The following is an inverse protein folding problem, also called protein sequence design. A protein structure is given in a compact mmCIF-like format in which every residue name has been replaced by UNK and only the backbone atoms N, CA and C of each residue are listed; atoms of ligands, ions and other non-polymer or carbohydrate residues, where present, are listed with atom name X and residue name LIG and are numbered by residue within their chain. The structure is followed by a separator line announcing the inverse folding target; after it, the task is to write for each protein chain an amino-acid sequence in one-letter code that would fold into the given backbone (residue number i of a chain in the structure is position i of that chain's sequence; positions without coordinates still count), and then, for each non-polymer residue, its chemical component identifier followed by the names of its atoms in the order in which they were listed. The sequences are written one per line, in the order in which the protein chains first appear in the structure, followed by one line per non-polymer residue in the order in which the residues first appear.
data_IF_732981895054
#
_entry.id   IF_732981895054
#
_cell.length_a   1.000
_cell.length_b   1.000
_cell.length_c   1.000
_cell.angle_alpha   90.00
_cell.angle_beta   90.00
_cell.angle_gamma   90.00
#
_symmetry.space_group_name_H-M   'P 1'
#
loop_
_entity.id
_entity.type
_entity.pdbx_description
1 polymer ?
#
# COMPACT_ATOMS: atom_id res chain seq x y z
N UNK A 1 33.83 -32.59 -7.56
CA UNK A 1 34.61 -31.81 -8.83
C UNK A 1 35.36 -30.65 -8.52
N UNK A 2 36.31 -30.49 -8.52
CA UNK A 2 37.60 -29.33 -8.21
C UNK A 2 38.22 -28.58 -9.71
N UNK A 3 37.21 -27.42 -9.91
CA UNK A 3 37.51 -26.33 -10.48
C UNK A 3 38.09 -25.43 -10.56
N UNK A 4 39.39 -24.92 -11.57
CA UNK A 4 40.39 -24.22 -11.11
C UNK A 4 40.14 -22.99 -12.30
N UNK A 5 40.06 -21.69 -11.96
CA UNK A 5 39.88 -20.56 -13.04
C UNK A 5 41.13 -19.80 -13.09
N UNK A 6 41.39 -19.67 -14.57
CA UNK A 6 42.24 -18.64 -14.89
C UNK A 6 42.10 -17.24 -14.03
N UNK A 7 43.17 -16.66 -13.65
CA UNK A 7 42.86 -15.42 -12.72
C UNK A 7 42.89 -14.24 -13.53
N UNK A 8 43.00 -14.46 -14.92
CA UNK A 8 42.36 -13.16 -15.85
C UNK A 8 40.80 -13.47 -16.14
N UNK A 9 40.24 -14.69 -15.48
CA UNK A 9 38.68 -14.75 -15.59
C UNK A 9 38.01 -14.11 -14.33
N UNK A 10 38.51 -13.71 -13.76
CA UNK A 10 37.82 -12.98 -12.23
C UNK A 10 37.44 -11.40 -13.00
N UNK A 11 39.06 -10.94 -13.23
CA UNK A 11 39.04 -9.81 -13.85
C UNK A 11 38.21 -9.37 -14.92
N UNK A 12 38.07 -10.46 -15.96
CA UNK A 12 37.07 -10.05 -16.86
C UNK A 12 35.48 -10.39 -16.84
N UNK A 13 35.01 -10.65 -15.52
CA UNK A 13 33.65 -10.50 -15.00
C UNK A 13 33.65 -9.34 -14.09
N UNK A 14 34.46 -8.91 -13.30
CA UNK A 14 34.22 -7.77 -12.55
C UNK A 14 34.31 -6.47 -14.25
N UNK A 15 34.72 -6.56 -14.87
CA UNK A 15 34.98 -5.57 -15.82
C UNK A 15 33.62 -5.92 -16.80
N UNK A 16 32.61 -7.02 -17.17
CA UNK A 16 31.27 -7.22 -17.53
C UNK A 16 30.50 -6.71 -16.44
N UNK A 17 30.41 -6.74 -15.08
CA UNK A 17 29.65 -6.37 -14.51
C UNK A 17 29.58 -4.54 -14.12
N UNK A 18 30.52 -4.26 -13.98
CA UNK A 18 30.83 -2.85 -14.11
C UNK A 18 30.18 -1.92 -15.36
N UNK A 19 30.90 -2.54 -16.63
CA UNK A 19 30.23 -2.33 -17.92
C UNK A 19 28.57 -2.65 -17.97
N UNK A 20 27.73 -3.61 -17.42
CA UNK A 20 26.84 -3.74 -17.80
C UNK A 20 25.74 -2.90 -16.54
N UNK A 21 26.52 -2.32 -15.82
CA UNK A 21 26.09 -1.80 -14.47
C UNK A 21 24.27 -2.55 -13.84
N UNK A 22 23.59 -1.21 -14.07
CA UNK A 22 21.85 -1.67 -13.24
C UNK A 22 21.32 -2.76 -14.24
N UNK A 23 21.90 -3.16 -15.25
CA UNK A 23 21.67 -4.18 -16.49
C UNK A 23 22.21 -5.33 -16.43
N UNK A 24 22.58 -5.82 -15.55
CA UNK A 24 23.76 -7.04 -14.85
C UNK A 24 22.65 -8.05 -14.92
N UNK A 25 22.46 -9.17 -14.65
CA UNK A 25 22.32 -10.01 -14.29
C UNK A 25 20.59 -9.96 -14.95
N UNK A 26 20.21 -9.38 -15.63
CA UNK A 26 18.94 -9.12 -16.13
C UNK A 26 18.97 -10.27 -17.88
N UNK A 27 17.69 -10.67 -17.91
CA UNK A 27 17.55 -12.02 -18.67
C UNK A 27 16.20 -11.97 -19.62
N UNK A 28 15.72 -12.38 -20.26
CA UNK A 28 14.78 -12.72 -21.26
C UNK A 28 14.01 -14.75 -21.04
N UNK A 29 14.19 -14.50 -19.68
CA UNK A 29 13.27 -16.08 -19.58
C UNK A 29 12.09 -15.95 -19.92
N UNK A 30 11.29 -14.90 -19.00
CA UNK A 30 9.94 -14.30 -18.67
C UNK A 30 9.56 -13.14 -19.86
N UNK A 31 9.97 -13.10 -21.36
CA UNK A 31 9.67 -12.29 -21.61
C UNK A 31 8.21 -13.04 -22.47
N UNK A 32 7.26 -12.08 -22.80
CA UNK A 32 5.74 -12.08 -23.36
C UNK A 32 4.98 -12.94 -22.29
N UNK A 33 5.58 -13.07 -21.30
CA UNK A 33 4.50 -13.12 -19.95
C UNK A 33 4.09 -12.05 -19.51
N UNK A 34 2.67 -11.98 -18.81
CA UNK A 34 2.09 -10.82 -18.35
C UNK A 34 1.74 -11.42 -17.07
N UNK A 35 2.35 -10.37 -16.04
CA UNK A 35 2.00 -10.98 -14.02
C UNK A 35 1.68 -10.00 -13.83
N UNK A 36 0.47 -10.22 -13.65
CA UNK A 36 -0.34 -9.25 -12.39
C UNK A 36 -0.01 -10.04 -10.46
N UNK A 37 0.10 -8.99 -9.94
CA UNK A 37 0.98 -9.33 -8.54
C UNK A 37 0.49 -8.50 -7.79
N UNK A 38 -0.61 -9.01 -7.08
CA UNK A 38 -1.43 -8.01 -5.92
C UNK A 38 -0.25 -8.54 -3.94
N UNK A 39 0.08 -7.85 -3.79
CA UNK A 39 0.47 -7.84 -2.13
C UNK A 39 0.33 -6.47 -1.13
N UNK A 40 0.42 -6.56 -0.57
CA UNK A 40 0.22 -6.11 1.46
C UNK A 40 -0.97 -5.54 1.63
N UNK A 41 -1.89 -4.88 0.83
CA UNK A 41 -3.61 -5.38 0.31
C UNK A 41 -3.99 -4.64 1.74
N UNK A 42 -3.44 -3.85 2.90
CA UNK A 42 -3.97 -3.66 3.88
C UNK A 42 -5.19 -2.84 4.05
N UNK A 43 -6.06 -3.27 5.11
CA UNK A 43 -7.34 -2.76 4.69
C UNK A 43 -6.97 -1.30 5.25
N UNK A 44 -7.74 0.32 4.87
CA UNK A 44 -7.81 1.13 4.83
C UNK A 44 -8.13 2.03 6.11
N UNK A 45 -8.07 1.15 7.23
CA UNK A 45 -8.85 1.44 8.51
C UNK A 45 -7.55 1.71 10.17
N UNK A 46 -6.25 1.57 9.56
CA UNK A 46 -5.05 2.33 10.11
C UNK A 46 -3.25 2.19 9.21
N UNK A 47 -3.01 2.83 10.37
CA UNK A 47 -1.37 2.60 9.47
C UNK A 47 -0.85 1.43 9.49
N UNK A 48 0.28 1.30 8.40
CA UNK A 48 1.07 0.06 8.25
C UNK A 48 1.59 -0.28 9.47
N UNK A 49 1.88 -1.57 9.73
CA UNK A 49 2.82 -2.31 10.64
C UNK A 49 3.71 -3.25 10.52
N UNK A 50 4.66 -3.93 11.26
CA UNK A 50 5.64 -4.63 10.69
C UNK A 50 5.29 -6.04 10.35
N UNK A 51 4.35 -6.39 10.48
CA UNK A 51 3.46 -7.27 9.58
C UNK A 51 3.41 -6.92 8.09
N UNK A 52 3.07 -5.49 7.83
CA UNK A 52 3.15 -5.84 5.91
C UNK A 52 4.48 -5.08 5.59
N UNK A 53 5.30 -4.77 6.36
CA UNK A 53 6.31 -4.26 6.21
C UNK A 53 6.80 -5.78 5.70
N UNK A 54 6.90 -7.39 6.03
CA UNK A 54 7.60 -8.28 5.48
C UNK A 54 6.93 -8.52 3.80
N UNK A 55 5.71 -8.38 3.67
CA UNK A 55 5.34 -8.51 2.48
C UNK A 55 5.15 -7.26 1.41
N UNK A 56 5.82 -6.04 2.04
CA UNK A 56 5.90 -5.15 1.31
C UNK A 56 6.93 -5.72 0.59
N UNK A 57 8.26 -5.67 1.27
CA UNK A 57 9.40 -6.40 0.79
C UNK A 57 9.91 -7.97 -0.07
N UNK A 58 8.81 -8.43 0.44
CA UNK A 58 9.34 -9.56 -0.41
C UNK A 58 8.42 -9.24 -1.34
N UNK A 59 7.22 -9.12 -1.88
CA UNK A 59 5.96 -8.48 -2.82
C UNK A 59 7.07 -8.02 -4.20
N UNK A 60 7.54 -6.64 -3.42
CA UNK A 60 8.45 -6.13 -4.11
C UNK A 60 10.14 -6.19 -4.86
N UNK A 61 10.21 -7.41 -3.91
CA UNK A 61 11.37 -7.98 -3.59
C UNK A 61 11.48 -9.04 -5.41
N UNK A 62 10.06 -9.59 -5.32
CA UNK A 62 9.58 -10.73 -6.88
C UNK A 62 9.40 -9.87 -7.55
N UNK A 63 8.50 -8.47 -7.70
CA UNK A 63 7.95 -8.10 -8.74
C UNK A 63 9.54 -7.46 -9.64
N UNK A 64 10.61 -6.83 -8.57
CA UNK A 64 11.70 -6.70 -9.29
C UNK A 64 12.04 -7.48 -9.99
N UNK A 65 12.65 -9.11 -9.51
CA UNK A 65 13.09 -10.42 -10.05
C UNK A 65 12.42 -10.35 -11.40
N UNK A 66 10.90 -10.18 -11.03
CA UNK A 66 10.48 -10.45 -12.31
C UNK A 66 10.39 -9.70 -13.70
N UNK A 67 10.20 -8.65 -13.29
CA UNK A 67 10.66 -7.43 -14.45
C UNK A 67 12.21 -7.60 -14.79
N UNK A 68 13.39 -8.13 -13.91
CA UNK A 68 14.68 -8.11 -14.68
C UNK A 68 14.81 -9.65 -15.40
N UNK A 69 13.85 -10.23 -15.00
CA UNK A 69 13.80 -11.44 -16.29
C UNK A 69 12.81 -11.73 -17.09
N UNK A 70 12.36 -10.30 -17.80
CA UNK A 70 11.65 -9.96 -19.03
C UNK A 70 10.28 -10.07 -18.67
N UNK A 71 9.58 -9.93 -17.47
CA UNK A 71 8.36 -10.44 -17.61
C UNK A 71 7.28 -8.76 -17.13
N UNK A 72 6.41 -8.66 -18.41
CA UNK A 72 5.90 -7.66 -17.95
C UNK A 72 4.70 -7.77 -16.26
N UNK A 73 5.29 -7.24 -15.67
CA UNK A 73 4.54 -6.97 -14.09
C UNK A 73 3.86 -5.64 -13.47
N UNK A 74 2.68 -6.19 -13.70
CA UNK A 74 1.54 -5.19 -12.75
C UNK A 74 1.21 -5.08 -11.15
N UNK A 75 2.31 -4.31 -10.66
CA UNK A 75 2.27 -4.66 -9.12
C UNK A 75 0.83 -3.82 -8.64
N UNK A 76 -0.36 -4.52 -8.25
CA UNK A 76 -1.28 -4.11 -7.57
C UNK A 76 -1.73 -3.87 -6.11
N UNK A 77 -2.41 -2.65 -5.69
CA UNK A 77 -2.96 -2.79 -4.11
C UNK A 77 -4.23 -2.87 -4.28
N UNK A 78 -4.93 -4.08 -3.61
CA UNK A 78 -6.15 -4.21 -3.75
C UNK A 78 -6.37 -3.53 -2.09
N UNK A 79 -7.69 -2.31 -2.38
CA UNK A 79 -8.22 -1.90 -1.37
C UNK A 79 -9.46 -2.07 -1.13
N UNK A 80 -9.76 -2.53 0.13
CA UNK A 80 -10.99 -3.33 0.98
C UNK A 80 -11.82 -2.34 1.26
N UNK A 81 -11.90 -1.00 0.77
CA UNK A 81 -13.04 -0.06 1.02
C UNK A 81 -14.72 -0.16 0.97
N UNK A 82 -14.62 -1.06 0.86
CA UNK A 82 -16.19 -1.67 0.93
C UNK A 82 -16.20 -2.21 2.66
N UNK A 83 -18.00 -2.57 2.31
CA UNK A 83 -18.19 -3.25 3.63
C UNK A 83 -18.14 -2.66 5.28
N UNK A 84 -18.43 -3.55 6.25
CA UNK A 84 -18.59 -2.84 7.51
C UNK A 84 -17.58 -2.22 8.16
N UNK A 85 -16.60 -2.44 7.95
CA UNK A 85 -15.13 -2.20 8.92
C UNK A 85 -14.90 -0.59 8.53
N UNK A 86 -15.42 0.00 6.83
CA UNK A 86 -15.33 1.44 6.79
C UNK A 86 -16.37 2.29 7.90
N UNK A 87 -17.23 1.61 7.83
CA UNK A 87 -18.56 2.34 8.83
C UNK A 87 -17.64 2.30 10.31
N UNK A 88 -17.22 0.99 10.98
CA UNK A 88 -16.64 1.00 12.14
C UNK A 88 -15.61 2.32 12.59
N UNK A 89 -14.42 2.07 11.37
CA UNK A 89 -13.78 3.25 11.26
C UNK A 89 -13.99 4.40 11.34
N UNK A 90 -15.16 4.83 10.51
CA UNK A 90 -15.65 6.15 10.14
C UNK A 90 -16.39 6.66 11.83
N UNK A 91 -17.00 5.86 12.58
CA UNK A 91 -17.43 5.68 13.45
C UNK A 91 -16.84 6.13 14.82
N UNK A 92 -14.96 5.72 14.52
CA UNK A 92 -14.30 5.75 15.52
C UNK A 92 -13.70 7.12 15.48
N UNK A 93 -13.19 7.78 14.21
CA UNK A 93 -13.00 8.66 13.71
C UNK A 93 -14.00 9.51 14.43
N UNK A 94 -15.23 9.81 14.47
CA UNK A 94 -16.85 10.32 14.50
C UNK A 94 -17.08 10.81 16.28
N UNK A 95 -16.67 9.51 16.75
CA UNK A 95 -15.97 9.58 18.22
C UNK A 95 -14.85 10.76 18.53
N UNK A 96 -13.85 10.03 18.14
CA UNK A 96 -12.30 11.31 18.41
C UNK A 96 -12.98 12.69 17.91
N UNK A 97 -13.84 13.17 17.16
CA UNK A 97 -13.54 14.50 16.45
C UNK A 97 -14.58 15.10 17.40
N UNK A 98 -15.66 14.39 18.19
CA UNK A 98 -16.42 14.88 19.25
C UNK A 98 -16.13 14.71 20.88
N UNK A 99 -14.83 14.46 21.20
CA UNK A 99 -14.63 13.82 22.20
C UNK A 99 -14.75 12.78 23.33
N UNK A 100 -15.47 12.19 22.03
CA UNK A 100 -16.05 11.35 22.81
C UNK A 100 -15.21 9.53 22.67
N UNK A 101 -15.56 8.73 23.49
CA UNK A 101 -14.73 7.42 24.08
C UNK A 101 -15.17 6.58 22.11
N UNK A 102 -13.72 6.10 21.79
CA UNK A 102 -14.34 5.01 20.54
C UNK A 102 -15.52 3.53 21.12
N UNK A 103 -16.41 3.55 20.28
CA UNK A 103 -17.22 2.57 20.31
C UNK A 103 -16.86 1.49 21.11
N UNK A 104 -17.05 0.33 21.17
CA UNK A 104 -16.78 -1.06 21.83
C UNK A 104 -16.61 -1.90 20.05
N UNK A 105 -15.41 -2.29 20.11
CA UNK A 105 -15.11 -2.94 18.63
C UNK A 105 -14.53 -1.80 17.53
N UNK A 106 -14.71 -0.70 17.98
CA UNK A 106 -13.69 0.06 17.25
C UNK A 106 -12.67 0.65 17.23
N UNK A 107 -11.46 1.54 16.30
CA UNK A 107 -10.67 1.70 16.10
C UNK A 107 -9.97 2.73 17.26
N UNK A 108 -9.03 1.95 18.60
CA UNK A 108 -8.73 3.02 19.82
C UNK A 108 -6.90 4.03 19.47
N UNK A 109 -6.34 3.59 18.41
CA UNK A 109 -5.45 3.76 18.35
C UNK A 109 -5.12 5.29 18.29
N UNK A 110 -3.94 6.16 18.84
CA UNK A 110 -3.92 7.75 18.46
C UNK A 110 -3.69 8.07 17.38
N UNK A 111 -3.40 7.90 16.14
CA UNK A 111 -3.56 8.01 14.69
C UNK A 111 -5.46 8.23 14.33
N UNK A 112 -6.34 7.87 15.14
CA UNK A 112 -7.45 7.95 14.64
C UNK A 112 -7.86 9.51 15.78
N UNK A 113 -7.06 9.54 16.74
CA UNK A 113 -7.16 11.67 17.38
C UNK A 113 -6.75 12.38 15.71
N UNK A 114 -5.73 12.15 15.55
CA UNK A 114 -4.77 12.67 14.75
C UNK A 114 -5.76 12.76 13.40
N UNK A 115 -6.75 11.78 12.63
CA UNK A 115 -7.48 11.51 11.90
C UNK A 115 -8.22 12.62 11.99
N UNK A 116 -9.54 12.65 13.07
CA UNK A 116 -10.12 13.49 13.89
C UNK A 116 -9.61 14.59 13.49
N UNK A 117 -8.64 15.18 14.19
CA UNK A 117 -7.97 16.81 13.84
C UNK A 117 -7.69 16.75 12.72
N UNK A 118 -7.48 16.29 11.71
CA UNK A 118 -7.34 16.42 10.34
C UNK A 118 -8.35 16.62 9.05
N UNK A 119 -9.47 15.97 10.02
CA UNK A 119 -11.06 16.17 9.23
C UNK A 119 -11.19 17.47 9.94
N UNK A 120 -11.38 17.80 10.62
CA UNK A 120 -11.36 19.01 11.41
C UNK A 120 -11.20 20.67 11.18
N UNK A 121 -9.85 20.21 10.68
CA UNK A 121 -8.99 21.09 10.14
C UNK A 121 -10.05 21.35 7.75
N UNK A 122 -9.61 20.59 7.89
CA UNK A 122 -10.13 20.22 6.26
C UNK A 122 -11.69 20.90 6.10
N UNK A 123 -12.56 20.31 7.31
CA UNK A 123 -13.68 20.37 7.24
C UNK A 123 -14.51 21.29 8.65
N UNK A 124 -14.32 22.54 8.82
CA UNK A 124 -14.29 23.01 9.98
C UNK A 124 -15.83 23.10 10.69
N UNK A 125 -16.51 22.65 9.63
CA UNK A 125 -18.13 23.26 9.84
C UNK A 125 -18.66 21.70 10.42
N UNK A 126 -17.85 20.75 10.50
CA UNK A 126 -17.90 19.07 10.53
C UNK A 126 -18.30 18.47 12.02
N UNK A 127 -17.90 19.60 13.03
CA UNK A 127 -18.08 19.42 14.35
C UNK A 127 -19.80 20.10 14.78
N UNK A 128 -20.28 20.81 14.09
CA UNK A 128 -21.17 21.54 14.54
C UNK A 128 -22.87 20.70 13.73
N UNK A 129 -22.20 19.07 13.19
CA UNK A 129 -22.95 18.32 12.44
C UNK A 129 -23.63 17.76 13.54
N UNK A 130 -24.77 17.11 12.92
CA UNK A 130 -25.22 15.62 13.92
C UNK A 130 -24.52 14.95 13.24
N UNK A 131 -23.99 13.51 14.00
CA UNK A 131 -23.79 12.36 13.53
C UNK A 131 -24.06 11.63 12.47
N UNK A 132 -25.27 11.80 12.05
CA UNK A 132 -25.47 11.20 10.70
C UNK A 132 -25.48 11.79 9.45
N UNK A 133 -25.36 13.25 9.71
CA UNK A 133 -24.90 14.48 8.74
C UNK A 133 -23.33 14.58 8.65
N UNK A 134 -22.65 13.93 9.64
CA UNK A 134 -21.14 14.27 9.53
C UNK A 134 -20.77 13.13 9.24
N UNK A 135 -21.05 11.84 9.59
CA UNK A 135 -20.39 10.40 9.02
C UNK A 135 -20.17 10.12 7.55
N UNK A 136 -21.07 10.85 6.47
CA UNK A 136 -20.71 10.38 5.23
C UNK A 136 -19.33 11.60 4.47
N UNK A 137 -19.32 12.55 5.42
CA UNK A 137 -18.18 13.42 5.52
C UNK A 137 -16.52 12.91 6.23
N UNK A 138 -16.56 12.70 7.40
CA UNK A 138 -15.65 11.77 8.40
C UNK A 138 -14.81 10.39 7.25
N UNK A 139 -15.89 9.90 7.03
CA UNK A 139 -15.64 8.25 6.29
C UNK A 139 -14.93 8.84 5.04
N UNK A 140 -15.03 9.38 3.98
CA UNK A 140 -14.37 10.20 3.16
C UNK A 140 -13.14 10.42 3.50
N UNK A 141 -13.37 11.82 4.20
CA UNK A 141 -12.09 12.51 4.47
C UNK A 141 -10.66 11.56 5.21
N UNK A 142 -11.66 10.81 6.16
CA UNK A 142 -10.51 9.73 7.05
C UNK A 142 -9.98 8.04 6.06
N UNK A 143 -11.08 7.95 5.36
CA UNK A 143 -10.40 7.23 4.12
C UNK A 143 -9.17 8.20 3.13
N UNK A 144 -9.48 8.63 2.83
CA UNK A 144 -8.50 9.54 1.72
C UNK A 144 -7.19 9.67 2.31
N UNK A 145 -7.31 10.26 3.72
CA UNK A 145 -6.30 11.09 4.48
C UNK A 145 -5.45 9.39 5.14
N UNK A 146 -6.20 7.92 5.40
CA UNK A 146 -5.44 6.91 5.47
C UNK A 146 -4.97 5.96 5.02
N UNK A 147 -5.35 6.73 3.27
CA UNK A 147 -4.55 6.01 2.11
C UNK A 147 -3.55 6.75 1.94
N UNK A 148 -3.67 8.20 1.64
CA UNK A 148 -2.28 8.59 1.61
C UNK A 148 -1.36 8.29 2.57
N UNK A 149 -1.60 8.30 3.61
CA UNK A 149 -0.69 7.58 5.12
C UNK A 149 0.21 6.83 4.41
N UNK A 150 -0.90 5.49 4.09
CA UNK A 150 -0.53 4.25 3.57
C UNK A 150 -0.02 4.18 2.17
N UNK A 151 -0.02 4.91 1.59
CA UNK A 151 0.80 5.11 -0.15
C UNK A 151 2.40 5.74 0.14
N UNK A 152 2.19 6.95 1.33
CA UNK A 152 3.47 7.86 1.56
C UNK A 152 4.55 6.70 2.68
N UNK A 153 3.92 6.24 3.34
CA UNK A 153 4.91 4.70 4.23
C UNK A 153 5.37 3.68 3.13
N UNK A 154 4.44 3.24 2.17
CA UNK A 154 5.43 2.77 0.93
C UNK A 154 6.11 3.50 0.02
N UNK A 155 5.62 4.29 0.10
CA UNK A 155 7.26 5.08 -0.89
C UNK A 155 8.09 5.67 -0.05
N UNK A 156 8.38 5.83 0.95
CA UNK A 156 9.27 5.93 2.27
C UNK A 156 9.93 4.55 2.21
N UNK A 157 9.44 3.81 2.21
CA UNK A 157 9.95 2.04 2.17
C UNK A 157 10.66 1.72 0.51
N UNK A 158 10.66 2.33 -0.70
CA UNK A 158 10.82 2.57 -1.79
C UNK A 158 9.73 1.15 -2.41
N UNK A 159 8.91 0.79 -1.94
CA UNK A 159 8.05 -0.11 -2.56
C UNK A 159 6.90 0.65 -3.29
N UNK A 160 6.50 0.74 -4.64
CA UNK A 160 5.81 1.22 -5.66
C UNK A 160 4.86 0.17 -6.14
N UNK A 161 3.56 1.28 -6.10
CA UNK A 161 2.55 -0.23 -7.17
C UNK A 161 2.15 0.65 -8.15
N UNK A 162 1.72 -0.17 -9.25
CA UNK A 162 1.29 0.30 -10.47
C UNK A 162 -0.12 0.59 -10.32
N UNK A 163 -1.08 -0.06 -9.58
CA UNK A 163 -2.30 0.06 -9.92
C UNK A 163 -2.63 0.33 -8.18
N UNK A 164 -3.88 0.45 -7.68
CA UNK A 164 -4.86 0.77 -6.61
C UNK A 164 -6.25 0.47 -6.93
N UNK A 165 -6.76 -0.60 -6.47
CA UNK A 165 -8.07 -1.67 -7.07
C UNK A 165 -9.00 -1.07 -5.68
N UNK A 166 -9.65 -0.14 -5.81
CA UNK A 166 -11.36 0.08 -4.70
C UNK A 166 -12.17 -1.48 -4.98
N UNK A 167 -12.14 -1.99 -3.67
CA UNK A 167 -13.77 -2.55 -3.99
C UNK A 167 -15.11 -1.91 -3.69
N UNK A 168 -14.99 -0.91 -3.64
CA UNK A 168 -15.84 0.11 -3.75
C UNK A 168 -16.88 0.31 -5.14
N UNK A 169 -15.12 0.83 -5.83
CA UNK A 169 -15.21 0.62 -7.39
C UNK A 169 -15.82 -0.08 -8.31
N UNK A 170 -15.58 -1.44 -7.98
CA UNK A 170 -15.81 -2.82 -8.39
C UNK A 170 -17.60 -3.44 -8.16
N UNK A 171 -17.77 -2.84 -7.04
CA UNK A 171 -19.28 -3.09 -6.60
C UNK A 171 -20.08 -1.93 -7.30
N UNK A 172 -19.68 -0.50 -7.11
CA UNK A 172 -20.22 0.18 -8.04
C UNK A 172 -20.26 0.36 -9.93
N UNK A 173 -19.90 -0.30 -10.39
CA UNK A 173 -19.19 -0.77 -11.80
C UNK A 173 -20.29 -2.05 -11.91
N UNK A 174 -20.61 -2.89 -10.99
CA UNK A 174 -21.53 -4.18 -11.10
C UNK A 174 -20.59 -5.30 -11.68
N UNK A 175 -19.45 -5.26 -11.16
CA UNK A 175 -18.75 -6.09 -11.14
C UNK A 175 -18.42 -7.24 -10.71
N UNK A 176 -18.85 -6.87 -9.26
CA UNK A 176 -18.83 -8.01 -7.94
C UNK A 176 -20.06 -7.82 -7.29
#
# INVERSE_FOLDING_TARGET
LNVTLDAASAGALAREIVEAGPEYGRNDALAGHTVNMEFVSANPTGPLHIGHTRWAALGDAIARLLRASGADVTAEYYVNDAGNQMNVFADSVLARLHGRDVPAGGYPGAYVQELADAVALEHPDVRELTDEAARPVVREAAYRLQMQDIKNTLAAFDVHFDVFTSEQTLHDSGAI
#
